data_IF_747879495254
#
_entry.id   IF_747879495254
#
_cell.length_a   1.000
_cell.length_b   1.000
_cell.length_c   1.000
_cell.angle_alpha   90.00
_cell.angle_beta   90.00
_cell.angle_gamma   90.00
#
_symmetry.space_group_name_H-M   'P 1'
#
loop_
_entity.id
_entity.type
_entity.pdbx_description
1 polymer ?
#
# COMPACT_ATOMS: atom_id res chain seq x y z
N UNK A 1 7.32 20.99 15.92
CA UNK A 1 8.65 20.33 15.12
C UNK A 1 8.07 18.48 14.48
N UNK A 2 8.38 18.06 15.13
CA UNK A 2 7.64 16.87 14.06
C UNK A 2 6.71 17.18 12.98
N UNK A 3 5.41 17.76 12.56
CA UNK A 3 4.84 18.06 11.86
C UNK A 3 5.93 18.64 10.68
N UNK A 4 6.25 19.61 10.99
CA UNK A 4 7.51 20.67 10.39
C UNK A 4 8.35 19.26 9.48
N UNK A 5 9.24 18.74 10.24
CA UNK A 5 9.63 17.97 9.61
C UNK A 5 8.94 16.28 8.58
N UNK A 6 8.05 15.81 9.13
CA UNK A 6 7.18 15.59 8.02
C UNK A 6 6.83 16.09 6.63
N UNK A 7 6.11 17.33 6.80
CA UNK A 7 5.71 18.04 6.25
C UNK A 7 6.54 18.23 5.03
N UNK A 8 7.69 19.01 5.23
CA UNK A 8 8.96 19.34 4.72
C UNK A 8 9.26 18.05 3.82
N UNK A 9 9.96 17.00 4.54
CA UNK A 9 10.09 16.20 3.55
C UNK A 9 9.31 15.61 2.39
N UNK A 10 8.11 15.12 3.19
CA UNK A 10 6.78 14.67 2.01
C UNK A 10 6.47 15.99 0.74
N UNK A 11 7.10 17.20 1.10
CA UNK A 11 6.59 18.59 0.19
C UNK A 11 7.59 18.45 -0.55
N UNK A 12 9.24 17.99 0.28
CA UNK A 12 10.26 18.04 -0.89
C UNK A 12 9.97 16.59 -1.70
N UNK A 13 9.32 15.42 -1.67
CA UNK A 13 9.32 14.45 -2.04
C UNK A 13 8.31 14.58 -3.34
N UNK A 14 7.30 15.53 -2.98
CA UNK A 14 6.67 16.16 -4.15
C UNK A 14 6.69 16.46 -4.98
N UNK A 15 7.40 17.62 -4.80
CA UNK A 15 8.28 18.40 -5.59
C UNK A 15 9.44 17.71 -6.68
N UNK A 16 10.44 16.87 -5.98
CA UNK A 16 11.47 16.39 -6.79
C UNK A 16 10.62 14.94 -6.96
N UNK A 17 9.90 14.22 -6.77
CA UNK A 17 9.35 13.08 -7.37
C UNK A 17 9.05 13.47 -8.67
N UNK A 18 8.18 14.57 -8.90
CA UNK A 18 7.20 14.99 -9.92
C UNK A 18 8.37 14.98 -11.10
N UNK A 19 9.60 16.56 -10.77
CA UNK A 19 10.72 16.42 -11.30
C UNK A 19 11.77 15.28 -11.99
N UNK A 20 11.75 14.31 -11.23
CA UNK A 20 12.18 13.72 -11.65
C UNK A 20 11.49 12.37 -12.48
N UNK A 21 10.45 11.92 -12.40
CA UNK A 21 9.38 11.24 -13.13
C UNK A 21 9.72 11.42 -14.65
N UNK A 22 9.30 12.75 -14.60
CA UNK A 22 9.02 13.75 -15.96
C UNK A 22 10.65 13.93 -16.74
N UNK A 23 11.56 13.87 -16.08
CA UNK A 23 13.17 13.91 -16.79
C UNK A 23 13.11 12.37 -17.04
N UNK A 24 12.98 11.45 -16.49
CA UNK A 24 12.99 9.92 -16.90
C UNK A 24 11.91 9.86 -17.79
N UNK A 25 10.93 10.11 -17.71
CA UNK A 25 9.93 9.73 -19.45
C UNK A 25 10.35 10.81 -20.04
N UNK A 26 11.39 12.01 -20.17
CA UNK A 26 11.77 12.61 -21.63
C UNK A 26 12.84 11.85 -21.95
N UNK A 27 13.88 11.51 -20.94
CA UNK A 27 14.91 10.94 -21.54
C UNK A 27 15.07 9.73 -21.89
N UNK A 28 13.98 8.49 -21.37
CA UNK A 28 14.47 7.23 -21.71
C UNK A 28 12.88 6.42 -22.16
N UNK A 29 13.16 6.04 -23.64
CA UNK A 29 11.89 5.56 -24.33
C UNK A 29 11.39 4.17 -23.39
N UNK A 30 12.22 3.18 -22.62
CA UNK A 30 11.83 2.36 -22.46
C UNK A 30 11.09 2.99 -20.69
N UNK A 31 10.96 3.93 -19.88
CA UNK A 31 10.44 4.47 -19.29
C UNK A 31 8.84 5.16 -19.72
N UNK A 32 9.14 5.54 -21.00
CA UNK A 32 7.52 5.91 -21.76
C UNK A 32 7.13 5.11 -21.80
N UNK A 33 7.29 3.96 -22.65
CA UNK A 33 6.28 3.01 -23.24
C UNK A 33 5.64 1.89 -21.65
N UNK A 34 4.70 2.17 -21.91
CA UNK A 34 3.63 1.68 -21.07
C UNK A 34 3.76 -0.21 -20.94
N UNK A 35 4.23 -1.07 -21.95
CA UNK A 35 4.22 -2.40 -22.11
C UNK A 35 5.53 -2.48 -21.40
N UNK A 36 6.90 -1.68 -21.02
CA UNK A 36 8.22 -1.57 -20.71
C UNK A 36 7.77 -2.15 -19.73
N UNK A 37 8.83 -2.87 -18.66
CA UNK A 37 8.97 -3.20 -17.22
C UNK A 37 9.59 -1.77 -16.69
N UNK A 38 9.80 -1.10 -17.25
CA UNK A 38 10.45 -0.16 -16.41
C UNK A 38 10.01 1.07 -16.50
N UNK A 39 8.46 0.86 -17.01
CA UNK A 39 7.66 2.18 -17.04
C UNK A 39 7.05 2.95 -15.73
N UNK A 40 7.11 1.98 -14.26
CA UNK A 40 7.17 2.41 -13.00
C UNK A 40 8.21 3.45 -12.74
N UNK A 41 9.46 3.23 -13.78
CA UNK A 41 9.72 4.50 -13.04
C UNK A 41 9.53 5.76 -13.87
N UNK A 42 8.48 6.08 -14.21
CA UNK A 42 8.13 7.19 -14.78
C UNK A 42 6.83 7.67 -14.07
N UNK A 43 6.69 6.72 -12.72
CA UNK A 43 5.46 7.40 -11.83
C UNK A 43 6.02 8.28 -10.77
N UNK A 44 5.42 9.37 -11.01
CA UNK A 44 5.99 10.61 -9.75
C UNK A 44 5.45 9.97 -8.42
N UNK A 45 4.64 9.12 -8.18
CA UNK A 45 4.06 8.75 -6.72
C UNK A 45 4.88 7.48 -6.15
N UNK A 46 5.74 7.14 -7.39
CA UNK A 46 6.40 5.70 -6.89
C UNK A 46 8.09 6.98 -6.31
N UNK A 47 8.24 7.54 -7.19
CA UNK A 47 9.54 8.45 -6.71
C UNK A 47 9.10 9.52 -5.48
N UNK A 48 7.92 10.11 -5.19
CA UNK A 48 7.32 10.66 -4.04
C UNK A 48 7.81 9.73 -2.94
N UNK A 49 7.41 8.11 -2.99
CA UNK A 49 7.18 7.49 -2.35
C UNK A 49 8.85 7.39 -1.65
N UNK A 50 9.75 6.76 -2.94
CA UNK A 50 10.93 6.38 -2.78
C UNK A 50 12.05 7.87 -1.92
N UNK A 51 11.74 8.95 -1.88
CA UNK A 51 12.15 9.97 -1.44
C UNK A 51 11.60 10.56 0.06
N UNK A 52 10.39 10.11 -0.41
CA UNK A 52 10.11 10.39 1.48
C UNK A 52 10.99 9.22 2.26
N UNK A 53 11.03 7.91 1.91
CA UNK A 53 11.42 7.00 2.39
C UNK A 53 12.64 7.42 2.84
N UNK A 54 13.75 7.83 1.93
CA UNK A 54 15.03 8.21 2.08
C UNK A 54 15.27 9.29 3.07
N UNK A 55 14.76 10.21 2.64
CA UNK A 55 14.37 11.48 4.15
C UNK A 55 13.97 10.95 5.12
N UNK A 56 13.26 10.35 5.62
CA UNK A 56 12.80 9.59 6.99
C UNK A 56 13.84 8.77 7.27
N UNK A 57 15.12 7.42 6.82
CA UNK A 57 16.17 7.13 6.82
C UNK A 57 17.00 7.89 7.18
N UNK A 58 17.20 9.47 6.81
CA UNK A 58 18.14 10.27 6.52
C UNK A 58 18.12 10.59 8.28
N UNK A 59 16.99 10.91 8.44
CA UNK A 59 16.74 11.96 9.60
C UNK A 59 16.86 10.95 11.17
N UNK A 60 16.60 9.68 10.31
CA UNK A 60 16.84 8.48 11.68
C UNK A 60 18.66 8.43 12.01
N UNK A 61 19.17 8.45 11.51
CA UNK A 61 20.90 9.10 11.72
C UNK A 61 21.36 10.16 12.26
N UNK A 62 20.03 11.09 12.56
CA UNK A 62 20.07 12.15 13.39
C UNK A 62 19.66 12.43 14.85
N UNK A 63 19.26 13.54 15.56
CA UNK A 63 18.19 13.64 16.93
C UNK A 63 17.09 13.56 16.38
N UNK A 64 16.49 13.56 15.05
CA UNK A 64 15.06 13.28 14.85
C UNK A 64 14.87 12.30 15.44
N UNK A 65 15.41 11.56 15.00
CA UNK A 65 15.26 9.55 15.98
C UNK A 65 14.22 9.98 17.23
N UNK A 66 14.73 10.73 18.43
CA UNK A 66 14.21 10.67 19.47
C UNK A 66 13.06 11.26 19.37
N UNK A 67 12.26 11.96 18.39
CA UNK A 67 11.00 12.31 18.24
C UNK A 67 9.87 11.01 18.25
N UNK A 68 10.27 9.79 18.07
CA UNK A 68 9.68 8.42 18.10
C UNK A 68 8.57 8.14 19.37
N UNK A 69 9.82 8.50 20.75
CA UNK A 69 9.49 8.19 22.05
C UNK A 69 9.15 9.35 22.47
N UNK A 70 8.72 10.85 21.89
CA UNK A 70 7.51 11.65 22.70
C UNK A 70 6.18 11.43 21.48
N UNK A 71 6.15 10.51 20.82
CA UNK A 71 4.78 9.76 20.26
C UNK A 71 4.83 10.48 18.88
N UNK A 72 5.91 10.55 17.59
CA UNK A 72 5.38 10.36 16.23
C UNK A 72 4.90 9.22 15.84
N UNK A 73 4.69 8.34 16.46
CA UNK A 73 3.47 7.14 16.48
C UNK A 73 2.20 7.53 16.13
N UNK A 74 1.43 8.03 17.22
CA UNK A 74 0.89 8.60 17.61
C UNK A 74 0.06 9.44 16.50
N UNK A 75 0.56 10.23 16.23
CA UNK A 75 0.78 11.56 15.08
C UNK A 75 0.70 10.72 13.31
N UNK A 76 1.08 9.84 13.35
CA UNK A 76 0.75 9.30 12.19
C UNK A 76 -0.25 8.01 12.32
N UNK A 77 -0.54 7.71 13.63
CA UNK A 77 -2.14 6.94 13.28
C UNK A 77 -3.27 7.99 13.29
N UNK A 78 -3.24 9.16 13.58
CA UNK A 78 -4.37 10.42 13.19
C UNK A 78 -4.36 10.60 11.39
N UNK A 79 -3.47 10.76 10.94
CA UNK A 79 -3.17 10.82 9.17
C UNK A 79 -3.30 9.26 8.69
N UNK A 80 -3.34 8.04 9.44
CA UNK A 80 -3.97 7.07 9.01
C UNK A 80 -5.49 6.85 8.99
N UNK A 81 -5.94 7.48 10.12
CA UNK A 81 -7.62 7.42 10.30
C UNK A 81 -7.67 8.79 9.20
N UNK A 82 -7.53 10.17 9.09
CA UNK A 82 -7.87 11.02 7.86
C UNK A 82 -7.81 10.25 6.99
N UNK A 83 -7.08 9.38 6.39
CA UNK A 83 -6.72 8.88 4.79
C UNK A 83 -8.29 7.83 4.87
N UNK A 84 -7.88 6.76 6.22
CA UNK A 84 -9.13 6.05 5.61
C UNK A 84 -10.68 6.66 5.59
N UNK A 85 -10.97 7.88 6.48
CA UNK A 85 -12.13 8.37 6.64
C UNK A 85 -12.24 9.13 4.96
N UNK A 86 -11.40 9.40 4.57
CA UNK A 86 -11.26 10.09 2.72
C UNK A 86 -11.56 9.18 1.61
N UNK A 87 -11.23 8.02 1.89
CA UNK A 87 -11.08 6.62 1.03
C UNK A 87 -12.94 6.77 1.15
N UNK A 88 -13.50 6.19 2.72
CA UNK A 88 -14.73 5.93 2.64
C UNK A 88 -15.79 7.36 2.26
N UNK A 89 -15.20 8.15 2.26
CA UNK A 89 -16.31 9.41 1.84
C UNK A 89 -16.44 9.48 -0.11
N UNK A 90 -15.31 9.21 -0.46
CA UNK A 90 -15.44 9.06 -1.86
C UNK A 90 -15.84 7.85 -2.05
N UNK A 91 -16.44 7.00 -1.68
CA UNK A 91 -17.11 5.89 -2.35
C UNK A 91 -18.97 5.94 -2.42
N UNK A 92 -18.99 5.54 -3.25
CA UNK A 92 -20.73 5.75 -3.95
C UNK A 92 -21.32 4.52 -3.49
N UNK A 93 -22.13 4.72 -2.36
CA UNK A 93 -22.93 3.30 -1.91
C UNK A 93 -23.88 3.25 -3.09
N UNK A 94 -24.45 4.32 -3.73
CA UNK A 94 -25.87 3.52 -4.64
C UNK A 94 -25.47 2.59 -5.77
N UNK A 95 -23.92 2.67 -6.52
CA UNK A 95 -24.15 2.10 -7.51
C UNK A 95 -23.92 0.27 -6.77
N UNK A 96 -23.65 0.16 -5.83
CA UNK A 96 -23.82 -1.38 -4.44
C UNK A 96 -24.95 -1.61 -5.04
N UNK A 97 -26.13 -1.11 -5.23
CA UNK A 97 -27.92 -1.25 -5.09
C UNK A 97 -28.21 -1.49 -6.55
N UNK A 98 -27.09 -0.83 -7.45
CA UNK A 98 -27.48 -1.00 -9.24
C UNK A 98 -26.97 -2.43 -9.49
N UNK A 99 -26.09 -2.77 -9.01
CA UNK A 99 -25.18 -4.13 -9.41
C UNK A 99 -25.09 -4.82 -8.46
N UNK A 100 -26.28 -5.57 -7.81
CA UNK A 100 -25.96 -6.14 -6.43
C UNK A 100 -25.28 -7.58 -6.73
N UNK A 101 -25.28 -8.04 -8.14
CA UNK A 101 -24.45 -9.04 -8.18
C UNK A 101 -23.23 -8.57 -8.04
N UNK A 102 -21.83 -7.42 -8.03
CA UNK A 102 -20.87 -7.24 -7.71
C UNK A 102 -20.85 -7.34 -6.14
N UNK A 103 -21.64 -7.29 -5.46
CA UNK A 103 -21.53 -7.87 -3.74
C UNK A 103 -21.46 -8.80 -3.92
N UNK A 104 -22.20 -9.86 -4.25
CA UNK A 104 -22.06 -11.55 -4.24
C UNK A 104 -20.76 -11.59 -4.73
N UNK A 105 -20.25 -11.14 -5.52
CA UNK A 105 -18.99 -11.84 -6.41
C UNK A 105 -18.03 -11.20 -5.19
N UNK A 106 -17.89 -9.65 -4.47
CA UNK A 106 -16.81 -9.58 -3.43
C UNK A 106 -16.92 -10.18 -2.09
N UNK A 107 -18.22 -10.89 -2.33
CA UNK A 107 -18.41 -11.93 -0.89
C UNK A 107 -17.75 -13.38 -1.01
N UNK A 108 -18.09 -13.93 -2.36
CA UNK A 108 -17.65 -15.10 -2.64
C UNK A 108 -15.84 -14.57 -2.78
N UNK A 109 -15.26 -13.49 -3.13
CA UNK A 109 -13.85 -13.50 -3.52
C UNK A 109 -13.35 -13.84 -1.59
N UNK A 110 -13.88 -12.79 -1.04
CA UNK A 110 -13.35 -12.29 0.60
C UNK A 110 -13.68 -13.83 1.47
N UNK A 111 -14.50 -14.61 0.92
CA UNK A 111 -14.85 -16.01 1.63
C UNK A 111 -13.79 -17.12 1.11
N UNK A 112 -13.40 -16.84 -0.24
CA UNK A 112 -12.36 -17.75 -0.92
C UNK A 112 -10.97 -17.27 -0.05
N UNK A 113 -10.62 -16.03 -0.02
CA UNK A 113 -9.84 -15.71 0.56
C UNK A 113 -9.03 -15.73 2.03
N UNK A 114 -10.40 -15.54 2.59
CA UNK A 114 -10.26 -16.13 3.87
C UNK A 114 -9.96 -17.23 4.34
N UNK A 115 -10.71 -17.92 3.96
CA UNK A 115 -10.91 -20.06 3.68
C UNK A 115 -9.39 -20.00 3.47
N UNK A 116 -8.57 -19.86 2.30
CA UNK A 116 -7.71 -20.04 1.71
C UNK A 116 -6.64 -19.50 3.19
N UNK A 117 -6.62 -18.41 3.10
CA UNK A 117 -5.68 -17.92 4.39
C UNK A 117 -5.60 -19.41 5.72
N UNK A 118 -7.08 -19.21 6.22
CA UNK A 118 -6.92 -20.22 7.40
C UNK A 118 -6.15 -21.67 7.57
N UNK A 119 -6.60 -21.84 6.02
CA UNK A 119 -5.75 -23.47 5.25
C UNK A 119 -4.52 -23.53 5.20
N UNK A 120 -3.84 -21.92 4.66
CA UNK A 120 -2.12 -22.02 4.58
C UNK A 120 -1.65 -21.63 5.95
N UNK A 121 -2.19 -21.47 6.83
CA UNK A 121 -1.97 -20.67 8.33
C UNK A 121 -1.81 -22.09 9.31
N UNK A 122 -2.56 -23.25 8.78
CA UNK A 122 -3.11 -24.62 9.79
C UNK A 122 -1.65 -25.13 9.10
N UNK A 123 -1.55 -25.17 7.67
CA UNK A 123 -0.71 -25.86 6.86
C UNK A 123 0.76 -26.11 7.64
N UNK A 124 1.21 -24.44 7.44
CA UNK A 124 2.14 -24.12 8.09
C UNK A 124 2.60 -24.23 9.39
N UNK A 125 1.31 -24.24 10.76
CA UNK A 125 1.73 -23.72 11.51
C UNK A 125 1.52 -22.15 11.82
N UNK A 126 1.21 -21.15 11.32
CA UNK A 126 1.95 -19.59 11.35
C UNK A 126 0.85 -19.27 12.95
N UNK A 127 1.78 -18.33 12.95
CA UNK A 127 1.28 -17.60 14.74
C UNK A 127 -0.06 -16.49 13.82
N UNK A 128 -1.18 -16.34 15.33
CA UNK A 128 -2.23 -15.63 14.21
C UNK A 128 -2.18 -14.13 14.11
N UNK A 129 -1.02 -13.58 14.21
CA UNK A 129 -0.14 -12.68 14.20
C UNK A 129 0.03 -12.09 11.97
N UNK A 130 0.61 -13.62 11.82
CA UNK A 130 0.91 -13.15 10.69
C UNK A 130 -0.71 -13.21 9.31
N UNK A 131 -1.20 -14.37 9.81
CA UNK A 131 -2.96 -14.55 9.62
C UNK A 131 -3.51 -13.06 8.94
N UNK A 132 -3.57 -12.27 10.48
CA UNK A 132 -4.11 -11.10 10.79
C UNK A 132 -3.46 -9.88 9.70
N UNK A 133 -2.36 -9.98 9.67
CA UNK A 133 -1.58 -8.74 9.44
C UNK A 133 -1.42 -8.63 7.75
N UNK A 134 -0.92 -10.14 7.13
CA UNK A 134 -1.15 -10.86 6.30
C UNK A 134 -2.46 -10.30 5.39
N UNK A 135 -3.43 -10.99 5.87
CA UNK A 135 -4.72 -10.55 5.26
C UNK A 135 -4.89 -9.19 5.17
N UNK A 136 -5.06 -8.32 5.97
CA UNK A 136 -5.18 -6.78 5.76
C UNK A 136 -3.99 -5.87 4.44
N UNK A 137 -2.72 -7.09 4.86
CA UNK A 137 -1.90 -6.19 3.69
C UNK A 137 -2.51 -6.83 1.81
N UNK A 138 -3.19 -7.77 1.89
CA UNK A 138 -3.61 -8.01 0.81
C UNK A 138 -5.09 -7.29 0.50
N UNK A 139 -6.41 -7.33 0.93
CA UNK A 139 -7.35 -6.37 1.26
C UNK A 139 -7.57 -5.16 1.39
N UNK A 140 -6.66 -4.80 2.38
CA UNK A 140 -6.85 -3.22 2.92
C UNK A 140 -5.62 -2.24 2.90
N UNK A 141 -4.34 -2.89 2.17
CA UNK A 141 -3.25 -2.78 1.88
C UNK A 141 -2.34 -1.61 3.26
N UNK A 142 -2.04 -0.44 2.36
CA UNK A 142 -0.92 0.45 3.21
C UNK A 142 -1.66 1.12 4.42
N UNK A 143 -3.26 1.12 4.17
CA UNK A 143 -4.10 2.02 5.21
C UNK A 143 -4.45 1.17 6.50
N UNK A 144 -4.37 -0.49 5.82
CA UNK A 144 -5.15 -1.03 7.23
C UNK A 144 -4.29 -2.04 8.06
N UNK A 145 -3.12 -2.68 7.18
CA UNK A 145 -1.92 -3.41 7.91
C UNK A 145 -1.10 -2.70 9.11
N UNK A 146 -0.81 -1.65 8.88
CA UNK A 146 0.03 -1.23 9.61
C UNK A 146 -0.76 -1.34 11.18
N UNK A 147 -2.45 -0.91 11.04
CA UNK A 147 -2.82 -0.31 12.22
C UNK A 147 -2.83 -1.89 13.02
N UNK A 148 -3.49 -2.95 12.07
CA UNK A 148 -3.55 -4.04 12.48
C UNK A 148 -1.87 -4.68 13.46
N UNK A 149 -1.07 -4.19 12.80
CA UNK A 149 0.33 -4.94 13.43
C UNK A 149 0.66 -4.15 14.85
N UNK A 150 0.12 -2.74 14.65
CA UNK A 150 0.42 -2.08 16.07
C UNK A 150 -0.43 -2.76 16.93
N UNK A 151 -1.73 -2.87 17.07
CA UNK A 151 -2.56 -3.55 18.00
C UNK A 151 -1.96 -4.54 18.92
N UNK A 152 -1.20 -5.51 17.82
CA UNK A 152 -0.35 -6.76 18.35
C UNK A 152 1.00 -5.83 18.91
N UNK A 153 2.03 -4.86 18.68
CA UNK A 153 2.85 -4.38 19.11
C UNK A 153 3.49 -3.15 18.64
N UNK A 154 3.74 -1.88 18.80
CA UNK A 154 3.87 -0.67 18.30
C UNK A 154 5.34 -1.12 17.53
N UNK A 155 6.00 -1.34 17.70
CA UNK A 155 7.57 -2.01 17.00
C UNK A 155 6.78 -2.60 15.99
N UNK A 156 5.91 -3.25 15.71
CA UNK A 156 5.56 -3.88 13.92
C UNK A 156 4.53 -3.28 13.42
N UNK A 157 4.23 -2.35 13.43
CA UNK A 157 3.60 -1.07 12.39
C UNK A 157 4.53 -1.36 11.29
N UNK A 158 5.91 -1.06 11.33
CA UNK A 158 7.11 -1.26 10.10
C UNK A 158 6.49 -3.01 9.78
N UNK A 159 6.58 -3.03 9.97
CA UNK A 159 6.52 -4.85 9.55
C UNK A 159 5.37 -5.03 8.80
N UNK A 160 4.03 -4.31 9.07
CA UNK A 160 2.50 -4.11 8.55
C UNK A 160 2.71 -3.12 7.41
N UNK A 161 3.67 -2.42 7.26
CA UNK A 161 3.90 -1.17 6.02
C UNK A 161 4.53 -1.97 4.99
N UNK A 162 5.50 -3.06 5.53
CA UNK A 162 6.28 -3.90 4.40
C UNK A 162 5.83 -4.74 3.83
N UNK A 163 4.70 -5.41 4.60
CA UNK A 163 3.97 -6.48 4.64
C UNK A 163 2.97 -5.85 3.06
N UNK A 164 2.27 -4.63 3.36
CA UNK A 164 1.81 -4.42 2.52
C UNK A 164 2.19 -3.68 1.18
N UNK A 165 3.15 -3.42 0.72
CA UNK A 165 3.96 -3.03 0.06
C UNK A 165 4.15 -4.45 -0.64
N UNK A 166 4.53 -5.50 -0.09
CA UNK A 166 4.98 -6.57 -0.69
C UNK A 166 3.23 -7.39 -1.54
N UNK A 167 2.72 -7.06 -0.53
CA UNK A 167 1.23 -7.87 -0.84
C UNK A 167 0.97 -6.86 -2.19
N UNK A 168 0.71 -5.73 -2.52
CA UNK A 168 0.78 -5.02 -3.63
C UNK A 168 0.76 -5.16 -4.73
N UNK A 169 2.81 -5.23 -4.28
CA UNK A 169 3.35 -5.89 -6.07
C UNK A 169 3.12 -7.08 -6.28
N UNK A 170 2.76 -8.36 -5.29
CA UNK A 170 2.27 -9.52 -5.33
C UNK A 170 0.96 -9.85 -6.07
N UNK A 171 -0.02 -8.73 -5.51
CA UNK A 171 -1.03 -8.69 -5.76
C UNK A 171 -1.45 -8.11 -7.12
N UNK A 172 -0.67 -6.69 -7.73
CA UNK A 172 -0.63 -6.12 -8.98
C UNK A 172 -0.15 -7.41 -9.80
N UNK A 173 0.70 -7.91 -9.29
CA UNK A 173 1.26 -8.98 -10.89
C UNK A 173 0.69 -10.31 -10.99
N UNK A 174 -0.38 -10.41 -10.06
CA UNK A 174 -1.27 -11.79 -10.08
C UNK A 174 -2.62 -11.15 -10.51
N UNK A 175 -3.13 -9.73 -10.14
CA UNK A 175 -4.37 -9.13 -10.96
C UNK A 175 -4.02 -9.35 -12.49
N UNK A 176 -2.91 -8.78 -12.87
CA UNK A 176 -2.64 -8.46 -14.07
C UNK A 176 -2.57 -9.97 -14.61
N UNK A 177 -1.93 -10.92 -14.30
CA UNK A 177 -1.91 -12.43 -14.70
C UNK A 177 -3.49 -13.20 -14.94
N UNK A 178 -4.25 -12.72 -13.55
CA UNK A 178 -5.46 -13.10 -13.87
C UNK A 178 -6.30 -11.87 -15.32
N UNK A 179 -6.30 -11.07 -15.60
CA UNK A 179 -6.68 -10.10 -16.48
C UNK A 179 -6.43 -10.90 -17.71
N UNK A 180 -4.88 -11.61 -17.82
CA UNK A 180 -4.28 -11.80 -19.05
C UNK A 180 -5.06 -13.70 -18.99
N UNK A 181 -4.90 -14.12 -18.83
CA UNK A 181 -6.01 -15.37 -18.33
C UNK A 181 -7.58 -15.06 -18.74
N UNK A 182 -8.04 -14.19 -18.17
CA UNK A 182 -9.60 -14.08 -18.73
C UNK A 182 -9.30 -13.80 -20.11
N UNK A 183 -8.30 -13.11 -20.83
CA UNK A 183 -8.41 -12.09 -22.04
C UNK A 183 -8.14 -13.62 -22.51
N UNK A 184 -7.38 -14.53 -22.47
CA UNK A 184 -6.91 -15.41 -23.42
C UNK A 184 -8.59 -16.85 -23.16
N UNK A 185 -9.05 -16.79 -22.33
CA UNK A 185 -10.44 -17.69 -21.80
C UNK A 185 -11.25 -17.09 -22.81
N UNK A 186 -11.76 -15.66 -23.04
CA UNK A 186 -12.98 -14.71 -23.64
C UNK A 186 -12.53 -15.03 -25.06
N UNK A 187 -11.88 -15.30 -25.74
CA UNK A 187 -12.43 -15.55 -27.12
C UNK A 187 -13.08 -16.43 -27.58
N UNK A 188 -14.07 -16.41 -26.60
CA UNK A 188 -15.79 -16.84 -27.49
C UNK A 188 -16.90 -16.06 -27.33
#
# INVERSE_FOLDING_TARGET
>A
IMLFLAFTSVGAAHFFGDSLSDFLTGSFESVRDPKSFLSFLGSGFFWMVVLATLAGIGLSFTKAKNYEGTGSSKIVGVFIYIMVATIGMKMDLSQVLENPGLIAIGFIWIAIHGALLILVAKLIKAPYFFLAVGSQANVGGAASAPVVAAEFHPSLTSVGVLLAVLGYVVGTGGALLCAYLMAIASKV
#
